data_IF_521639454385
#
_entry.id   IF_521639454385
#
_cell.length_a   1.000
_cell.length_b   1.000
_cell.length_c   1.000
_cell.angle_alpha   90.00
_cell.angle_beta   90.00
_cell.angle_gamma   90.00
#
_symmetry.space_group_name_H-M   'P 1'
#
loop_
_entity.id
_entity.type
_entity.pdbx_description
1 polymer ?
#
# COMPACT_ATOMS: atom_id res chain seq x y z
N UNK A 1 5.47 -19.66 -19.46
CA UNK A 1 4.66 -18.94 -20.66
C UNK A 1 5.73 -17.77 -20.51
N UNK A 2 5.95 -16.75 -21.85
CA UNK A 2 6.58 -15.73 -21.89
C UNK A 2 5.61 -14.75 -21.91
N UNK A 3 5.99 -13.82 -20.60
CA UNK A 3 4.93 -12.55 -20.42
C UNK A 3 5.58 -11.08 -20.74
N UNK A 4 5.18 -9.98 -21.16
CA UNK A 4 5.36 -8.95 -21.50
C UNK A 4 4.77 -8.03 -20.79
N UNK A 5 5.53 -7.59 -20.16
CA UNK A 5 4.95 -6.49 -18.41
C UNK A 5 5.18 -4.77 -19.23
N UNK A 6 4.23 -4.11 -19.73
CA UNK A 6 4.21 -2.59 -19.74
C UNK A 6 4.03 -1.98 -18.40
N UNK A 7 4.81 -0.98 -18.66
CA UNK A 7 5.12 -0.43 -17.53
C UNK A 7 5.77 -0.96 -15.71
N UNK A 8 7.10 -2.10 -16.59
CA UNK A 8 7.59 -3.01 -15.57
C UNK A 8 8.32 -2.57 -14.90
N UNK A 9 8.68 -1.41 -14.46
CA UNK A 9 9.50 -0.83 -12.95
C UNK A 9 8.24 0.05 -12.18
N UNK A 10 7.12 -0.06 -12.91
CA UNK A 10 6.03 0.30 -11.91
C UNK A 10 5.59 -0.44 -10.45
N UNK A 11 5.00 0.15 -9.10
CA UNK A 11 4.89 -0.33 -8.08
C UNK A 11 4.08 -1.69 -8.16
N UNK A 12 3.07 -1.50 -8.97
CA UNK A 12 1.85 -2.04 -9.42
C UNK A 12 2.80 -3.47 -9.91
N UNK A 13 3.18 -3.07 -11.22
CA UNK A 13 3.71 -4.28 -12.24
C UNK A 13 5.08 -4.75 -11.68
N UNK A 14 5.81 -3.93 -11.05
CA UNK A 14 6.59 -4.84 -11.10
C UNK A 14 7.44 -6.25 -10.08
N UNK A 15 6.32 -5.55 -8.82
CA UNK A 15 6.23 -6.99 -8.06
C UNK A 15 5.82 -7.92 -8.32
N UNK A 16 4.89 -8.08 -9.66
CA UNK A 16 3.93 -9.14 -10.21
C UNK A 16 5.30 -9.76 -11.55
N UNK A 17 6.24 -9.06 -12.14
CA UNK A 17 7.20 -9.14 -12.59
C UNK A 17 8.32 -10.21 -11.86
N UNK A 18 8.55 -9.61 -10.75
CA UNK A 18 9.48 -10.67 -10.14
C UNK A 18 8.79 -12.05 -10.04
N UNK A 19 7.14 -12.05 -9.56
CA UNK A 19 6.64 -13.56 -9.24
C UNK A 19 6.77 -13.96 -10.23
N UNK A 20 6.33 -13.77 -11.75
CA UNK A 20 6.52 -14.41 -12.66
C UNK A 20 7.83 -14.95 -12.51
N UNK A 21 8.33 -14.29 -12.73
CA UNK A 21 10.38 -14.81 -12.87
C UNK A 21 10.73 -16.04 -11.80
N UNK A 22 10.17 -15.41 -10.78
CA UNK A 22 10.66 -16.80 -10.00
C UNK A 22 9.05 -17.77 -9.76
N UNK A 23 8.32 -18.03 -10.59
CA UNK A 23 7.61 -18.74 -10.95
C UNK A 23 8.09 -19.59 -12.18
N UNK A 24 9.16 -19.13 -12.68
CA UNK A 24 9.56 -20.36 -14.01
C UNK A 24 9.18 -19.46 -15.15
N UNK A 25 8.56 -18.39 -15.15
CA UNK A 25 8.01 -17.65 -16.17
C UNK A 25 9.04 -16.94 -16.83
N UNK A 26 8.98 -16.63 -18.56
CA UNK A 26 9.87 -16.17 -19.05
C UNK A 26 9.13 -14.68 -18.84
N UNK A 27 10.04 -13.50 -18.45
CA UNK A 27 9.64 -12.30 -18.21
C UNK A 27 10.55 -11.38 -19.18
N UNK A 28 9.67 -10.51 -19.85
CA UNK A 28 10.47 -9.37 -20.54
C UNK A 28 9.08 -7.99 -20.22
N UNK A 29 9.67 -6.61 -20.62
CA UNK A 29 8.82 -5.52 -20.50
C UNK A 29 9.00 -4.26 -21.34
N UNK A 30 8.73 -3.47 -20.65
CA UNK A 30 9.25 -1.72 -20.82
C UNK A 30 8.84 -0.97 -19.82
N UNK A 31 9.45 0.09 -19.59
CA UNK A 31 9.40 1.17 -19.21
C UNK A 31 9.50 2.75 -19.78
N UNK A 32 8.90 3.56 -19.15
CA UNK A 32 9.93 5.70 -19.80
C UNK A 32 10.83 5.60 -19.24
N UNK A 33 11.41 4.94 -17.65
CA UNK A 33 12.42 5.62 -17.00
C UNK A 33 12.49 4.13 -16.21
N UNK A 34 14.13 4.34 -15.77
CA UNK A 34 15.28 3.38 -14.96
C UNK A 34 14.20 3.74 -13.41
N UNK A 35 14.41 3.03 -12.65
CA UNK A 35 13.84 3.24 -11.20
C UNK A 35 14.55 1.73 -10.59
N UNK A 36 14.70 2.11 -8.96
CA UNK A 36 15.28 1.36 -8.22
C UNK A 36 14.38 -0.38 -8.40
N UNK A 37 13.52 -0.54 -8.44
CA UNK A 37 12.67 -2.20 -9.23
C UNK A 37 13.01 -2.55 -10.57
N UNK A 38 13.33 -1.32 -11.52
CA UNK A 38 14.13 -1.37 -12.74
C UNK A 38 15.50 -1.93 -12.70
N UNK A 39 16.38 -1.14 -11.75
CA UNK A 39 17.56 -1.87 -11.26
C UNK A 39 17.53 -3.22 -10.91
N UNK A 40 16.47 -3.31 -9.87
CA UNK A 40 16.68 -4.76 -9.56
C UNK A 40 15.92 -5.89 -10.38
N UNK A 41 15.47 -5.88 -11.28
CA UNK A 41 14.85 -6.74 -12.17
C UNK A 41 15.92 -6.85 -13.28
N UNK A 42 16.76 -5.94 -14.01
CA UNK A 42 18.24 -6.77 -14.49
C UNK A 42 19.03 -7.32 -13.73
N UNK A 43 19.25 -6.63 -12.28
CA UNK A 43 19.85 -7.75 -11.94
C UNK A 43 19.45 -9.36 -11.49
N UNK A 44 18.37 -9.33 -11.61
CA UNK A 44 17.46 -11.03 -11.37
C UNK A 44 17.40 -11.41 -13.17
N UNK A 45 18.47 -10.69 -13.76
CA UNK A 45 18.73 -11.03 -15.51
C UNK A 45 17.05 -11.03 -16.29
N UNK A 46 16.58 -10.06 -15.91
CA UNK A 46 14.79 -10.21 -16.97
C UNK A 46 15.67 -8.47 -17.67
N UNK A 47 15.32 -9.29 -19.04
CA UNK A 47 15.50 -8.53 -20.03
C UNK A 47 14.51 -7.50 -20.30
N UNK A 48 14.35 -5.99 -20.34
CA UNK A 48 13.63 -5.36 -20.92
C UNK A 48 14.27 -3.89 -21.46
N UNK A 49 12.87 -3.09 -21.90
CA UNK A 49 13.44 -2.07 -22.58
C UNK A 49 12.85 -0.42 -21.46
N UNK A 50 14.20 0.35 -22.12
CA UNK A 50 13.57 1.83 -21.25
C UNK A 50 13.82 2.21 -22.41
N UNK A 51 12.52 3.45 -22.34
CA UNK A 51 12.21 4.46 -23.29
C UNK A 51 10.85 5.28 -23.88
N UNK A 52 10.34 5.17 -24.78
CA UNK A 52 9.41 5.12 -25.68
C UNK A 52 8.11 4.65 -25.19
N UNK A 53 8.51 3.14 -25.09
CA UNK A 53 7.27 2.50 -24.84
C UNK A 53 6.26 1.97 -26.34
N UNK A 54 6.50 2.70 -27.86
CA UNK A 54 6.13 2.70 -28.73
C UNK A 54 5.99 1.30 -29.77
N UNK A 55 5.77 0.29 -28.94
CA UNK A 55 5.26 -0.78 -29.21
C UNK A 55 6.53 -1.62 -29.81
N UNK A 56 7.81 -1.07 -30.51
CA UNK A 56 8.62 -1.42 -31.69
C UNK A 56 9.36 -2.66 -30.53
N UNK A 57 9.95 -2.82 -29.51
CA UNK A 57 10.62 -3.52 -28.22
C UNK A 57 9.33 -5.09 -28.11
N UNK A 58 8.02 -4.62 -27.80
CA UNK A 58 7.23 -6.08 -28.04
C UNK A 58 6.97 -6.19 -29.12
N UNK A 59 7.09 -5.85 -30.95
CA UNK A 59 6.82 -6.44 -31.70
C UNK A 59 8.13 -7.27 -31.95
N UNK A 60 9.44 -7.15 -31.56
CA UNK A 60 10.69 -7.07 -32.19
C UNK A 60 10.87 -9.18 -30.73
N UNK A 61 10.14 -8.96 -29.53
CA UNK A 61 10.58 -9.55 -28.77
C UNK A 61 9.35 -11.28 -29.11
N UNK A 62 8.33 -10.20 -29.41
CA UNK A 62 7.08 -11.42 -30.18
C UNK A 62 7.53 -12.03 -31.40
N UNK A 63 8.40 -11.44 -32.31
CA UNK A 63 9.03 -12.51 -33.61
C UNK A 63 10.11 -13.13 -33.07
N UNK A 64 10.93 -12.98 -31.56
CA UNK A 64 11.77 -13.81 -31.34
C UNK A 64 11.58 -14.94 -30.65
N UNK A 65 10.53 -15.26 -30.23
CA UNK A 65 9.60 -16.02 -29.06
C UNK A 65 8.31 -15.85 -28.86
N UNK A 66 6.96 -16.44 -29.10
CA UNK A 66 5.26 -15.70 -29.02
C UNK A 66 5.64 -15.22 -27.63
N UNK A 67 4.96 -13.99 -27.60
CA UNK A 67 4.28 -13.83 -26.14
C UNK A 67 3.13 -14.59 -26.15
N UNK A 68 2.84 -14.76 -24.72
CA UNK A 68 1.59 -15.97 -23.77
C UNK A 68 0.58 -15.05 -23.56
N UNK A 69 1.24 -13.36 -22.75
CA UNK A 69 0.55 -12.16 -22.05
C UNK A 69 1.20 -11.45 -22.29
N UNK A 70 0.09 -10.26 -22.51
CA UNK A 70 0.78 -8.83 -22.62
C UNK A 70 0.12 -8.42 -21.57
N UNK A 71 0.49 -7.59 -20.04
CA UNK A 71 0.02 -7.33 -18.85
C UNK A 71 0.34 -5.59 -18.69
N UNK A 72 -0.60 -5.08 -18.27
CA UNK A 72 -0.23 -3.79 -18.14
C UNK A 72 -1.20 -3.40 -17.00
N UNK A 73 -0.96 -2.06 -16.79
CA UNK A 73 -1.66 -1.53 -15.63
C UNK A 73 -3.00 -0.74 -15.95
N UNK A 74 -3.89 -0.59 -15.10
CA UNK A 74 -5.28 0.00 -15.22
C UNK A 74 -4.87 1.64 -15.63
N UNK A 75 -3.49 1.93 -15.39
CA UNK A 75 -3.29 3.05 -15.48
C UNK A 75 -3.35 4.13 -17.11
N UNK A 76 -2.87 2.70 -17.94
CA UNK A 76 -2.17 2.79 -19.20
C UNK A 76 -3.65 2.70 -20.13
N UNK A 77 -3.41 4.27 -20.65
CA UNK A 77 -4.40 4.90 -21.43
C UNK A 77 -4.83 3.55 -22.55
N UNK A 78 -5.75 3.25 -23.31
CA UNK A 78 -6.72 2.89 -24.50
C UNK A 78 -5.94 2.95 -25.61
N UNK A 79 -5.41 3.58 -25.87
CA UNK A 79 -4.60 4.35 -27.13
C UNK A 79 -3.22 4.63 -26.99
N UNK A 80 -2.34 3.65 -26.07
CA UNK A 80 -1.02 3.52 -25.64
C UNK A 80 -0.61 2.72 -26.69
N UNK A 81 0.74 2.64 -27.35
CA UNK A 81 1.07 2.36 -28.58
C UNK A 81 1.29 0.71 -28.32
N UNK A 82 1.94 0.43 -27.29
CA UNK A 82 2.37 -0.86 -26.71
C UNK A 82 0.87 -1.76 -26.39
N UNK A 83 -0.07 -1.42 -25.93
CA UNK A 83 -1.44 -1.80 -26.16
C UNK A 83 -2.09 -2.12 -27.43
N UNK A 84 -2.26 -1.48 -28.29
CA UNK A 84 -2.61 -1.15 -29.88
C UNK A 84 -2.27 -2.00 -30.61
N UNK A 85 -0.40 -2.20 -30.18
CA UNK A 85 0.27 -3.43 -30.68
C UNK A 85 0.10 -4.68 -30.01
N UNK A 86 -0.06 -4.50 -28.89
CA UNK A 86 -0.69 -6.19 -28.21
C UNK A 86 -1.43 -6.62 -28.99
N UNK A 87 -2.74 -5.95 -29.33
CA UNK A 87 -4.11 -6.18 -29.94
C UNK A 87 -3.58 -6.51 -31.55
N UNK A 88 -3.37 -5.63 -32.37
CA UNK A 88 -2.61 -5.68 -33.76
C UNK A 88 -1.92 -7.64 -33.65
N UNK A 89 -1.30 -7.71 -32.65
CA UNK A 89 -0.47 -8.64 -32.63
C UNK A 89 -1.29 -10.18 -32.31
N UNK A 90 -2.78 -10.01 -31.99
CA UNK A 90 -3.48 -10.74 -30.64
C UNK A 90 -2.90 -11.51 -29.56
N UNK A 91 -2.42 -10.80 -29.11
CA UNK A 91 -1.74 -11.13 -27.91
C UNK A 91 -3.24 -11.11 -27.15
N UNK A 92 -2.93 -11.86 -26.02
CA UNK A 92 -3.91 -12.09 -24.74
C UNK A 92 -3.32 -10.63 -23.86
N UNK A 93 -4.37 -10.31 -23.55
CA UNK A 93 -4.06 -8.70 -23.13
C UNK A 93 -4.64 -9.04 -21.78
N UNK A 94 -4.07 -8.38 -20.48
CA UNK A 94 -4.51 -8.87 -19.14
C UNK A 94 -4.49 -7.81 -18.20
N UNK A 95 -5.06 -7.32 -16.99
CA UNK A 95 -4.79 -6.42 -15.68
C UNK A 95 -3.44 -7.53 -15.24
N UNK A 96 -3.05 -6.54 -14.06
CA UNK A 96 -2.18 -7.35 -12.53
C UNK A 96 -2.76 -8.17 -12.17
N UNK A 97 -4.06 -8.18 -11.84
CA UNK A 97 -4.65 -9.19 -10.99
C UNK A 97 -4.75 -10.06 -11.88
N UNK A 98 -5.57 -10.37 -12.68
CA UNK A 98 -5.90 -11.26 -13.83
C UNK A 98 -4.82 -12.49 -13.93
N UNK A 99 -3.70 -11.77 -14.40
CA UNK A 99 -2.30 -12.71 -13.98
C UNK A 99 -1.93 -13.22 -12.83
N UNK A 100 -1.95 -12.38 -11.76
CA UNK A 100 -1.90 -12.82 -10.43
C UNK A 100 -2.61 -14.10 -9.68
N UNK A 101 -3.77 -13.73 -10.00
CA UNK A 101 -4.85 -15.13 -9.76
C UNK A 101 -4.40 -16.04 -10.46
N UNK A 102 -4.22 -16.29 -11.86
CA UNK A 102 -4.01 -17.19 -12.64
C UNK A 102 -2.51 -17.86 -11.99
N UNK A 103 -1.82 -17.61 -11.83
CA UNK A 103 -0.27 -17.86 -11.28
C UNK A 103 -0.52 -18.75 -9.70
N UNK A 104 -1.66 -18.14 -9.40
CA UNK A 104 -2.13 -18.50 -7.56
C UNK A 104 -2.47 -20.06 -7.90
N UNK A 105 -3.75 -20.02 -8.45
CA UNK A 105 -4.51 -20.78 -9.21
C UNK A 105 -3.50 -22.17 -10.06
N UNK A 106 -2.64 -21.73 -10.79
CA UNK A 106 -2.08 -22.63 -11.30
C UNK A 106 -0.93 -23.32 -10.40
N UNK A 107 -0.25 -22.68 -9.47
CA UNK A 107 0.40 -23.37 -8.56
C UNK A 107 -0.33 -23.83 -7.12
N UNK A 108 -1.88 -23.64 -7.17
CA UNK A 108 -2.52 -24.56 -5.88
C UNK A 108 -1.93 -23.63 -4.52
N UNK A 109 -1.97 -22.03 -4.55
CA UNK A 109 -1.47 -21.86 -3.42
C UNK A 109 -2.69 -21.21 -2.87
N UNK A 110 -2.56 -21.46 -1.04
CA UNK A 110 -3.57 -21.03 -0.38
C UNK A 110 -3.46 -18.97 -0.24
N UNK A 111 -4.30 -18.66 -1.21
CA UNK A 111 -4.31 -16.96 -0.91
C UNK A 111 -4.87 -16.39 0.95
N UNK A 112 -3.68 -15.58 1.27
CA UNK A 112 -4.11 -14.80 2.37
C UNK A 112 -4.22 -13.67 1.86
N UNK A 113 -5.08 -13.11 1.71
CA UNK A 113 -5.64 -11.45 1.09
C UNK A 113 -5.84 -10.37 2.16
N UNK A 114 -5.00 -9.65 2.28
CA UNK A 114 -5.62 -8.37 3.08
C UNK A 114 -6.05 -7.24 2.36
N UNK A 115 -7.62 -7.19 2.40
CA UNK A 115 -7.98 -6.17 2.09
C UNK A 115 -8.75 -4.92 3.17
N UNK A 116 -9.31 -4.22 2.54
CA UNK A 116 -9.39 -2.81 3.24
C UNK A 116 -9.08 -1.45 2.60
N UNK A 117 -9.86 -0.53 3.34
CA UNK A 117 -9.77 0.61 2.35
C UNK A 117 -8.13 1.28 2.91
N UNK A 118 -8.19 1.48 4.29
CA UNK A 118 -6.23 1.62 5.14
C UNK A 118 -5.89 0.56 5.74
N UNK A 119 -4.53 1.01 6.00
CA UNK A 119 -3.73 -0.39 6.57
C UNK A 119 -3.25 -1.13 5.32
N UNK A 120 -3.53 -1.70 4.40
CA UNK A 120 -3.55 -2.92 3.86
C UNK A 120 -1.67 -3.10 3.35
N UNK A 121 -1.11 -2.29 2.82
CA UNK A 121 0.31 -2.61 2.65
C UNK A 121 1.51 -2.81 3.80
N UNK A 122 0.78 -1.75 5.40
CA UNK A 122 1.30 -2.52 6.27
C UNK A 122 1.25 -3.89 6.86
N UNK A 123 -0.22 -4.52 7.00
CA UNK A 123 -0.70 -5.19 7.08
C UNK A 123 -0.06 -6.63 6.63
N UNK A 124 -0.15 -6.24 5.02
CA UNK A 124 0.34 -7.45 4.06
C UNK A 124 1.79 -7.49 4.35
N UNK A 125 2.76 -6.68 4.82
CA UNK A 125 4.42 -6.46 5.21
C UNK A 125 4.31 -7.42 6.25
N UNK A 126 3.71 -7.24 7.21
CA UNK A 126 3.45 -7.22 9.00
C UNK A 126 3.39 -8.83 8.74
N UNK A 127 2.31 -9.59 7.64
CA UNK A 127 1.73 -11.07 7.80
C UNK A 127 3.29 -11.53 6.79
N UNK A 128 3.84 -10.74 6.16
CA UNK A 128 4.68 -11.50 5.07
C UNK A 128 6.12 -11.86 6.80
N UNK A 129 5.79 -10.76 6.99
CA UNK A 129 7.76 -11.00 8.46
C UNK A 129 6.97 -12.01 9.20
N UNK A 130 5.60 -12.33 9.67
CA UNK A 130 5.51 -13.11 11.14
C UNK A 130 6.14 -14.72 10.07
N UNK A 131 5.22 -15.02 8.88
CA UNK A 131 5.67 -16.14 8.28
C UNK A 131 7.28 -16.25 8.22
N UNK A 132 8.10 -15.29 7.52
CA UNK A 132 9.36 -15.37 7.98
C UNK A 132 10.25 -15.75 8.84
N UNK A 133 9.82 -15.06 10.09
CA UNK A 133 10.09 -15.18 11.53
C UNK A 133 9.96 -16.48 11.92
N UNK A 134 8.40 -17.80 11.52
CA UNK A 134 8.27 -18.66 11.94
C UNK A 134 9.10 -20.04 10.45
N UNK A 135 9.61 -19.50 10.06
CA UNK A 135 10.67 -20.09 8.97
C UNK A 135 8.92 -21.13 8.47
N UNK A 136 7.90 -20.52 8.19
CA UNK A 136 7.12 -21.04 7.45
C UNK A 136 7.30 -20.77 6.05
N UNK A 137 7.87 -21.21 4.75
CA UNK A 137 7.77 -20.95 3.32
C UNK A 137 6.39 -20.01 2.82
N UNK A 138 6.81 -19.14 2.20
CA UNK A 138 5.75 -18.03 1.68
C UNK A 138 5.88 -17.35 0.38
N UNK A 139 5.00 -17.18 -0.26
CA UNK A 139 5.18 -16.57 -1.45
C UNK A 139 4.20 -15.11 -1.54
N UNK A 140 4.26 -14.15 -1.44
CA UNK A 140 3.78 -12.46 -0.99
C UNK A 140 4.14 -11.79 -2.54
N UNK A 141 3.20 -10.34 -2.55
CA UNK A 141 3.16 -9.48 -3.10
C UNK A 141 2.88 -8.45 -1.80
N UNK A 142 3.76 -7.08 -2.20
CA UNK A 142 3.50 -6.02 -0.94
C UNK A 142 3.46 -4.86 -1.79
N UNK A 143 2.64 -3.98 -1.84
CA UNK A 143 2.58 -2.58 -2.42
C UNK A 143 3.47 -1.70 -2.12
N UNK A 144 4.34 -1.55 -1.37
CA UNK A 144 6.00 -1.31 -1.50
C UNK A 144 7.07 -2.04 -1.44
N UNK A 145 7.83 -1.17 -0.66
CA UNK A 145 9.58 -2.03 -0.72
C UNK A 145 9.61 -1.96 0.77
N UNK A 146 10.36 -3.22 1.27
CA UNK A 146 10.56 -3.53 2.27
C UNK A 146 11.63 -4.28 2.78
N UNK A 147 12.47 -3.66 4.10
CA UNK A 147 13.95 -3.76 4.17
C UNK A 147 14.42 -5.60 4.20
N UNK A 148 13.33 -6.76 4.63
CA UNK A 148 13.59 -7.68 4.64
C UNK A 148 13.38 -8.85 3.34
N UNK A 149 13.27 -8.00 2.18
CA UNK A 149 12.92 -8.95 1.04
C UNK A 149 12.81 -7.92 -0.22
N UNK A 150 12.32 -8.48 -1.31
CA UNK A 150 11.77 -7.97 -2.61
C UNK A 150 10.30 -7.47 -2.33
N UNK A 151 9.98 -6.76 -3.25
CA UNK A 151 8.21 -6.47 -3.27
C UNK A 151 7.40 -7.56 -3.75
N UNK A 152 7.54 -8.55 -4.74
CA UNK A 152 7.38 -9.42 -4.89
C UNK A 152 8.01 -10.99 -5.12
N UNK A 153 7.67 -11.79 -4.74
CA UNK A 153 8.10 -13.28 -4.57
C UNK A 153 7.04 -14.15 -4.19
N UNK A 154 7.99 -15.19 -5.30
CA UNK A 154 7.04 -16.58 -5.11
C UNK A 154 8.52 -17.48 -4.66
N UNK A 155 7.93 -18.26 -3.85
CA UNK A 155 8.82 -19.56 -3.23
C UNK A 155 8.45 -20.90 -3.65
N UNK A 156 8.95 -21.96 -4.87
CA UNK A 156 8.36 -22.80 -4.61
C UNK A 156 7.88 -24.08 -3.72
N UNK A 157 8.71 -23.50 -2.20
CA UNK A 157 8.16 -24.85 -1.51
C UNK A 157 7.01 -24.15 -0.60
N UNK A 158 6.51 -22.99 -1.15
CA UNK A 158 5.56 -22.55 -0.26
C UNK A 158 3.82 -22.96 -0.49
N UNK A 159 2.91 -23.10 0.95
CA UNK A 159 1.55 -23.39 0.34
C UNK A 159 1.09 -22.30 0.19
N UNK A 160 1.35 -21.04 0.74
CA UNK A 160 0.49 -19.85 0.77
C UNK A 160 1.40 -18.58 -0.05
N UNK A 161 -0.22 -17.28 -0.20
CA UNK A 161 0.41 -16.21 -0.96
C UNK A 161 -0.28 -15.31 -0.07
N UNK A 162 0.49 -14.17 0.23
CA UNK A 162 0.39 -13.25 1.04
C UNK A 162 0.20 -12.39 -0.09
N UNK A 163 -0.91 -11.44 0.28
CA UNK A 163 -1.75 -10.73 -1.12
C UNK A 163 -1.83 -9.40 -0.62
N UNK A 164 -2.00 -7.86 -1.41
CA UNK A 164 -2.44 -6.80 -0.32
C UNK A 164 -3.64 -6.37 -1.84
N UNK A 165 -4.60 -6.90 -1.56
CA UNK A 165 -5.92 -7.08 -2.25
C UNK A 165 -6.68 -5.61 -2.47
N UNK A 166 -6.40 -5.03 -3.70
CA UNK A 166 -6.52 -3.47 -3.85
C UNK A 166 -8.39 -3.66 -4.58
N UNK A 167 -8.93 -2.72 -3.76
CA UNK A 167 -10.48 -2.79 -3.96
C UNK A 167 -11.05 -1.78 -5.16
N UNK A 168 -9.96 -1.24 -5.56
CA UNK A 168 -9.84 0.18 -6.49
C UNK A 168 -10.35 -0.48 -7.74
N UNK A 169 -11.08 -0.37 -8.82
CA UNK A 169 -11.16 -0.97 -10.23
C UNK A 169 -11.85 -2.63 -9.89
N UNK A 170 -12.54 -3.09 -8.55
CA UNK A 170 -13.00 -4.02 -8.20
C UNK A 170 -11.72 -5.17 -8.08
N UNK A 171 -11.01 -4.97 -8.39
CA UNK A 171 -9.39 -5.49 -8.37
C UNK A 171 -9.42 -7.21 -7.24
N UNK A 172 -9.60 -7.25 -6.18
CA UNK A 172 -9.77 -7.79 -4.96
C UNK A 172 -10.84 -9.20 -5.89
N UNK A 173 -12.05 -8.64 -6.34
CA UNK A 173 -13.12 -9.53 -6.50
C UNK A 173 -12.30 -10.72 -8.22
N UNK A 174 -11.36 -10.49 -8.38
CA UNK A 174 -10.17 -11.57 -9.27
C UNK A 174 -10.16 -13.16 -8.35
N UNK A 175 -10.26 -12.95 -6.81
CA UNK A 175 -9.34 -13.81 -6.10
C UNK A 175 -10.55 -14.77 -5.40
N UNK A 176 -10.25 -15.75 -5.27
CA UNK A 176 -10.90 -16.65 -3.84
C UNK A 176 -10.24 -17.00 -2.69
N UNK A 177 -10.22 -15.98 -1.73
CA UNK A 177 -9.24 -15.99 -0.66
C UNK A 177 -9.43 -17.55 0.11
N UNK A 178 -8.57 -18.14 0.43
CA UNK A 178 -8.57 -19.09 1.54
C UNK A 178 -9.05 -18.32 2.94
N UNK A 179 -7.79 -17.19 3.33
CA UNK A 179 -8.21 -16.24 4.25
C UNK A 179 -8.23 -14.73 4.06
N UNK A 180 -9.18 -14.23 4.36
CA UNK A 180 -9.21 -12.45 4.04
C UNK A 180 -9.14 -11.82 5.51
N UNK A 181 -8.04 -11.00 5.41
CA UNK A 181 -7.96 -10.15 6.81
C UNK A 181 -8.27 -8.94 6.25
N UNK A 182 -9.72 -8.17 7.17
CA UNK A 182 -10.53 -7.02 6.18
C UNK A 182 -10.04 -5.86 7.46
N UNK A 183 -9.17 -5.10 7.07
CA UNK A 183 -8.83 -3.80 7.85
C UNK A 183 -9.77 -2.65 8.33
N UNK A 184 -10.30 -2.19 7.33
CA UNK A 184 -11.66 -1.43 7.26
C UNK A 184 -12.10 -1.53 6.40
N UNK A 185 -13.22 -0.56 6.51
CA UNK A 185 -14.20 -0.63 5.07
C UNK A 185 -15.10 0.97 5.31
N UNK A 186 -13.98 1.86 4.66
CA UNK A 186 -14.17 3.00 4.80
C UNK A 186 -14.46 3.88 3.34
N UNK A 187 -15.70 4.47 3.00
CA UNK A 187 -15.97 4.78 1.73
C UNK A 187 -15.11 5.77 0.75
N UNK A 188 -14.39 4.98 -0.03
CA UNK A 188 -13.57 5.19 -1.05
C UNK A 188 -13.64 5.29 -2.10
N UNK A 189 -12.78 5.71 -3.53
CA UNK A 189 -12.99 5.56 -4.96
C UNK A 189 -14.16 5.95 -5.72
N UNK A 190 -14.65 7.07 -5.36
CA UNK A 190 -16.27 7.25 -5.88
C UNK A 190 -16.32 7.28 -7.26
N UNK A 191 -14.67 7.07 -8.43
CA UNK A 191 -14.63 6.82 -9.66
C UNK A 191 -15.03 5.24 -9.80
N UNK A 192 -15.10 4.88 -8.70
CA UNK A 192 -15.23 3.32 -9.08
C UNK A 192 -16.75 2.73 -8.15
N UNK A 193 -16.89 3.47 -7.44
CA UNK A 193 -18.05 2.93 -6.30
C UNK A 193 -18.94 4.13 -6.27
N UNK A 194 -20.08 4.17 -7.16
CA UNK A 194 -20.74 5.82 -7.20
C UNK A 194 -21.20 5.99 -5.93
N UNK A 195 -21.80 5.02 -4.62
CA UNK A 195 -22.20 5.10 -3.42
C UNK A 195 -21.63 4.40 -2.37
N UNK A 196 -21.51 4.49 -1.32
CA UNK A 196 -21.56 4.08 -0.33
C UNK A 196 -22.11 2.24 -0.10
N UNK A 197 -23.14 2.09 -0.75
CA UNK A 197 -23.63 1.10 -0.95
C UNK A 197 -22.97 0.10 -1.82
N UNK A 198 -22.57 0.95 -3.22
CA UNK A 198 -21.89 -0.14 -4.23
C UNK A 198 -20.58 -0.82 -3.83
N UNK A 199 -19.96 0.23 -2.46
CA UNK A 199 -18.15 -0.09 -1.71
C UNK A 199 -18.87 -1.13 -1.06
N UNK A 200 -19.64 -1.37 -0.54
CA UNK A 200 -19.92 -2.32 0.76
C UNK A 200 -20.28 -3.28 -0.10
N UNK A 201 -21.25 -3.18 -1.12
CA UNK A 201 -21.60 -4.48 -1.71
C UNK A 201 -20.85 -5.12 -2.24
N UNK A 202 -19.29 -4.84 -2.65
CA UNK A 202 -18.71 -4.85 -2.99
C UNK A 202 -17.43 -6.00 -2.01
N UNK A 203 -17.62 -5.16 -0.84
CA UNK A 203 -16.75 -6.00 -0.14
C UNK A 203 -17.55 -7.37 0.45
N UNK A 204 -19.09 -7.28 0.69
CA UNK A 204 -20.00 -8.30 0.70
C UNK A 204 -19.38 -9.38 -0.61
N UNK A 205 -19.55 -8.79 -1.63
CA UNK A 205 -18.94 -10.06 -2.78
C UNK A 205 -17.74 -10.59 -2.38
N UNK A 206 -16.89 -10.20 -1.90
CA UNK A 206 -15.43 -10.75 -1.53
C UNK A 206 -14.83 -11.08 -0.57
N UNK A 207 -15.96 -11.11 0.84
CA UNK A 207 -15.79 -11.78 1.79
C UNK A 207 -16.96 -13.25 1.56
N UNK A 208 -18.13 -13.27 0.36
CA UNK A 208 -18.64 -14.24 -0.11
C UNK A 208 -17.46 -15.27 -0.57
N UNK A 209 -16.42 -14.68 -1.43
CA UNK A 209 -15.45 -15.39 -2.18
C UNK A 209 -14.54 -16.19 -0.71
N UNK A 210 -14.43 -15.83 0.02
CA UNK A 210 -13.09 -16.29 1.35
C UNK A 210 -13.94 -17.46 1.92
N UNK A 211 -13.04 -18.33 1.65
CA UNK A 211 -13.39 -19.17 2.95
C UNK A 211 -13.40 -18.89 3.94
N UNK A 212 -12.46 -18.12 4.96
CA UNK A 212 -12.48 -17.75 6.23
C UNK A 212 -12.09 -16.04 6.14
N UNK A 213 -12.85 -15.27 6.92
CA UNK A 213 -12.56 -14.13 7.05
C UNK A 213 -12.63 -13.29 8.72
N UNK A 214 -11.34 -12.59 9.33
CA UNK A 214 -11.25 -11.59 10.35
C UNK A 214 -11.49 -10.40 10.06
N UNK A 215 -12.08 -9.82 10.96
CA UNK A 215 -12.83 -8.45 10.35
C UNK A 215 -12.75 -7.48 12.11
N UNK A 216 -12.67 -6.10 12.18
CA UNK A 216 -13.28 -5.65 13.34
C UNK A 216 -15.31 -5.42 12.86
N UNK A 217 -15.50 -5.68 14.16
CA UNK A 217 -17.19 -5.53 13.73
C UNK A 217 -17.89 -4.27 14.11
N UNK A 218 -17.37 -3.08 14.30
CA UNK A 218 -17.12 -1.37 14.35
C UNK A 218 -17.31 -1.20 12.88
N UNK A 219 -16.27 -1.94 12.04
CA UNK A 219 -16.23 -1.74 10.39
C UNK A 219 -16.89 -2.30 9.44
N UNK A 220 -17.54 -3.10 10.27
CA UNK A 220 -18.19 -3.94 8.98
C UNK A 220 -19.60 -3.41 9.42
N UNK A 221 -20.15 -3.16 7.85
CA UNK A 221 -21.84 -2.79 7.69
C UNK A 221 -22.59 -3.79 8.38
N UNK A 222 -23.66 -3.48 8.66
CA UNK A 222 -24.25 -4.51 9.70
C UNK A 222 -25.26 -5.77 8.44
N UNK A 223 -24.83 -5.48 7.27
CA UNK A 223 -25.45 -6.56 5.95
C UNK A 223 -23.97 -7.99 6.38
N UNK A 224 -23.05 -7.84 6.99
CA UNK A 224 -22.47 -8.65 6.69
C UNK A 224 -22.81 -9.85 8.45
N UNK A 225 -23.16 -9.24 9.74
CA UNK A 225 -23.48 -9.72 10.73
C UNK A 225 -24.34 -11.39 10.47
N UNK A 226 -23.75 -12.68 10.71
CA UNK A 226 -24.57 -13.27 10.57
C UNK A 226 -23.83 -14.36 9.31
N UNK A 227 -23.42 -13.97 8.45
CA UNK A 227 -22.56 -14.71 8.05
C UNK A 227 -21.44 -16.10 8.28
N UNK A 228 -21.20 -17.25 7.53
CA UNK A 228 -20.56 -18.05 8.14
C UNK A 228 -19.44 -18.30 7.85
N UNK A 229 -18.18 -18.09 8.43
CA UNK A 229 -16.94 -18.33 8.62
C UNK A 229 -16.16 -16.92 8.45
N UNK A 230 -17.74 -16.16 9.07
CA UNK A 230 -16.46 -14.67 9.75
C UNK A 230 -16.60 -14.23 11.26
N UNK A 231 -14.89 -14.44 11.18
CA UNK A 231 -14.54 -14.14 12.70
C UNK A 231 -14.81 -12.45 12.88
N UNK A 232 -15.57 -12.15 13.55
CA UNK A 232 -15.75 -10.44 14.53
C UNK A 232 -15.58 -10.18 15.23
N UNK A 233 -13.92 -9.72 15.45
CA UNK A 233 -13.72 -8.95 16.84
C UNK A 233 -13.66 -7.85 17.28
N UNK A 234 -14.55 -7.49 18.45
CA UNK A 234 -14.58 -5.96 19.02
C UNK A 234 -13.58 -5.85 18.94
N UNK A 235 -13.41 -4.22 18.93
CA UNK A 235 -13.08 -3.01 18.97
C UNK A 235 -11.75 -2.59 20.38
N UNK A 236 -12.68 -2.59 21.63
CA UNK A 236 -11.68 -2.28 22.51
C UNK A 236 -11.81 -3.33 23.58
N UNK A 237 -12.01 -5.01 23.22
CA UNK A 237 -12.02 -5.83 24.47
C UNK A 237 -11.00 -6.75 23.44
N UNK A 238 -10.77 -6.95 22.06
CA UNK A 238 -10.56 -7.94 21.44
C UNK A 238 -8.77 -7.58 20.93
N UNK A 239 -8.43 -6.17 21.61
CA UNK A 239 -7.02 -5.92 21.24
C UNK A 239 -5.86 -6.56 21.66
N UNK A 240 -4.82 -7.69 20.68
CA UNK A 240 -4.06 -8.31 22.09
C UNK A 240 -3.35 -7.38 22.71
N UNK A 241 -3.41 -7.57 24.36
CA UNK A 241 -2.43 -7.19 25.00
C UNK A 241 -0.75 -7.30 25.10
N UNK A 242 -0.91 -8.54 24.15
CA UNK A 242 0.81 -8.68 24.07
C UNK A 242 1.74 -7.71 23.02
N UNK A 243 1.09 -7.21 22.26
CA UNK A 243 0.94 -6.26 20.86
C UNK A 243 1.30 -5.36 21.17
N UNK A 244 2.91 -4.93 21.37
CA UNK A 244 3.44 -3.68 21.72
C UNK A 244 3.63 -3.01 20.72
N UNK A 245 3.44 -2.78 19.28
CA UNK A 245 3.81 -1.87 17.72
C UNK A 245 3.10 -0.53 18.22
N UNK A 246 4.02 0.71 18.08
CA UNK A 246 3.68 1.75 18.00
C UNK A 246 2.48 1.87 17.06
N UNK A 247 1.48 3.01 17.89
CA UNK A 247 -0.07 3.42 17.23
C UNK A 247 -1.25 2.25 17.27
N UNK A 248 -1.77 2.50 17.48
CA UNK A 248 -3.04 1.80 18.02
C UNK A 248 -3.56 1.30 16.80
N UNK A 249 -4.04 2.06 15.58
CA UNK A 249 -4.14 1.41 14.20
C UNK A 249 -3.17 -0.12 14.18
N UNK A 250 -2.38 0.02 13.93
CA UNK A 250 -0.75 -0.96 13.64
C UNK A 250 -1.24 -2.43 14.76
N UNK A 251 -1.28 -2.24 16.60
CA UNK A 251 -1.95 -2.98 16.99
C UNK A 251 -3.12 -3.58 16.48
N UNK A 252 -4.09 -2.89 16.13
CA UNK A 252 -5.37 -3.41 15.71
C UNK A 252 -5.22 -4.11 14.72
N UNK A 253 -4.15 -3.82 13.78
CA UNK A 253 -4.02 -4.58 12.39
C UNK A 253 -3.74 -5.93 12.76
N UNK A 254 -2.28 -5.78 13.70
CA UNK A 254 -1.78 -6.65 13.75
C UNK A 254 -2.52 -7.99 14.81
N UNK A 255 -3.43 -7.58 15.73
CA UNK A 255 -4.16 -8.00 16.41
C UNK A 255 -5.27 -9.11 15.29
N UNK A 256 -5.93 -8.37 14.24
CA UNK A 256 -6.24 -9.37 13.04
C UNK A 256 -5.92 -10.30 12.18
N UNK A 257 -4.81 -9.84 11.94
CA UNK A 257 -3.30 -10.90 11.34
C UNK A 257 -3.03 -12.05 12.83
N UNK A 258 -2.93 -12.02 13.88
CA UNK A 258 -2.81 -13.00 14.48
C UNK A 258 -4.05 -13.91 14.71
N UNK A 259 -5.15 -13.05 14.80
CA UNK A 259 -6.65 -14.08 14.77
C UNK A 259 -6.97 -14.81 13.79
N UNK A 260 -6.84 -13.86 12.17
CA UNK A 260 -7.19 -14.73 11.21
C UNK A 260 -6.43 -15.95 11.01
N UNK A 261 -4.92 -15.82 11.14
CA UNK A 261 -3.73 -16.79 11.12
C UNK A 261 -3.90 -18.14 12.49
N UNK A 262 -4.71 -17.79 13.43
CA UNK A 262 -5.11 -18.48 14.30
C UNK A 262 -6.13 -19.53 14.03
N UNK A 263 -7.09 -18.74 13.10
CA UNK A 263 -8.18 -19.61 12.62
C UNK A 263 -8.16 -20.35 11.97
N UNK A 264 -7.20 -20.35 10.99
CA UNK A 264 -6.89 -21.22 9.94
C UNK A 264 -6.00 -22.02 10.28
N UNK A 265 -5.31 -22.48 11.74
CA UNK A 265 -4.28 -23.24 12.15
C UNK A 265 -3.27 -22.85 11.85
N UNK A 266 -2.75 -21.49 11.27
CA UNK A 266 -1.24 -21.20 10.96
C UNK A 266 -0.34 -21.12 12.26
N UNK A 267 -0.90 -19.73 13.08
CA UNK A 267 -0.23 -19.86 14.54
C UNK A 267 -1.60 -20.75 15.62
N UNK A 268 -0.64 -21.67 16.23
CA UNK A 268 -0.87 -22.82 17.53
C UNK A 268 -0.31 -22.48 18.72
N UNK A 269 -1.15 -23.19 19.81
CA UNK A 269 -0.26 -22.74 20.69
C UNK A 269 1.55 -23.39 20.99
N UNK A 270 1.98 -24.17 19.73
CA UNK A 270 3.47 -24.25 20.21
C UNK A 270 4.11 -22.94 19.57
N UNK A 271 3.50 -22.38 18.68
CA UNK A 271 4.32 -21.18 18.02
C UNK A 271 3.49 -19.68 18.32
N UNK A 272 2.28 -19.67 19.01
CA UNK A 272 2.17 -18.30 19.20
C UNK A 272 3.24 -17.01 20.18
N UNK A 273 3.73 -17.48 21.13
CA UNK A 273 4.79 -17.02 22.01
C UNK A 273 6.00 -16.29 20.44
N UNK A 274 5.95 -17.34 19.43
CA UNK A 274 6.97 -16.63 18.67
C UNK A 274 6.49 -15.86 17.38
N UNK A 275 5.43 -16.09 17.67
CA UNK A 275 4.27 -14.82 16.27
C UNK A 275 4.33 -13.62 17.45
N UNK A 276 4.08 -13.95 18.38
CA UNK A 276 3.89 -12.48 19.26
C UNK A 276 5.00 -11.49 18.84
N UNK A 277 6.75 -12.31 19.31
CA UNK A 277 7.69 -12.02 19.10
C UNK A 277 8.26 -11.45 18.11
N UNK A 278 8.05 -12.00 16.94
CA UNK A 278 7.60 -11.77 15.27
C UNK A 278 6.79 -10.15 15.16
N UNK A 279 5.81 -9.96 15.48
CA UNK A 279 4.86 -8.90 15.65
C UNK A 279 5.99 -7.84 15.69
N UNK A 280 6.15 -8.00 17.03
CA UNK A 280 7.02 -6.71 18.25
C UNK A 280 8.21 -6.76 17.52
N UNK A 281 8.66 -7.35 17.21
CA UNK A 281 10.01 -6.87 16.15
C UNK A 281 9.99 -6.44 14.53
N UNK A 282 8.47 -6.24 13.89
CA UNK A 282 7.96 -6.07 12.91
C UNK A 282 9.00 -4.61 12.27
N UNK A 283 9.63 -4.79 11.26
CA UNK A 283 10.66 -3.36 10.86
C UNK A 283 10.15 -2.23 10.31
N UNK A 284 8.75 -2.97 9.98
CA UNK A 284 7.65 -1.74 9.08
C UNK A 284 7.83 -1.82 7.77
N UNK A 285 6.87 -0.86 7.16
CA UNK A 285 7.17 -1.23 5.29
C UNK A 285 7.56 0.34 5.12
N UNK A 286 8.75 0.28 3.98
CA UNK A 286 9.34 1.84 3.22
C UNK A 286 7.83 2.85 3.16
N UNK A 287 8.33 4.28 3.75
CA UNK A 287 7.17 4.87 3.62
C UNK A 287 5.68 5.00 4.80
N UNK A 288 6.20 3.86 5.75
CA UNK A 288 4.86 3.95 6.58
C UNK A 288 5.34 4.15 8.39
N UNK A 289 5.37 5.65 8.05
CA UNK A 289 6.51 5.88 9.96
C UNK A 289 7.77 5.43 9.68
N UNK A 290 8.34 5.30 8.43
CA UNK A 290 9.52 5.08 7.86
C UNK A 290 10.36 5.50 8.85
N UNK A 291 11.63 5.56 9.88
CA UNK A 291 12.74 6.37 10.45
C UNK A 291 13.70 6.61 9.20
N UNK A 292 14.04 7.79 8.83
CA UNK A 292 14.80 7.96 7.60
C UNK A 292 16.55 8.24 8.74
N UNK A 293 16.49 9.75 10.10
CA UNK A 293 17.07 9.98 10.55
C UNK A 293 16.75 9.37 12.15
N UNK A 294 17.42 9.56 13.12
CA UNK A 294 16.85 9.99 14.31
C UNK A 294 15.99 11.34 14.25
N UNK A 295 14.89 11.27 15.02
CA UNK A 295 13.77 11.88 15.08
C UNK A 295 13.08 12.22 13.88
N UNK A 296 13.86 11.72 12.56
CA UNK A 296 12.81 12.34 11.02
C UNK A 296 12.19 11.17 10.74
N UNK A 297 10.85 11.14 10.13
CA UNK A 297 9.82 9.64 10.11
C UNK A 297 9.95 10.43 8.43
N UNK A 298 9.61 9.62 7.79
CA UNK A 298 8.49 9.68 6.65
C UNK A 298 7.11 9.01 6.55
N UNK A 299 5.82 9.21 5.67
CA UNK A 299 5.15 8.35 6.06
C UNK A 299 4.19 8.98 4.87
N UNK A 300 3.27 8.21 4.26
CA UNK A 300 2.37 7.85 2.64
C UNK A 300 1.11 8.80 3.18
N UNK A 301 0.73 8.71 4.61
CA UNK A 301 -0.51 9.16 4.40
C UNK A 301 -0.90 10.58 4.18
N UNK A 302 -2.21 10.12 3.37
CA UNK A 302 -2.69 11.85 2.62
C UNK A 302 -4.19 11.68 2.75
N UNK A 303 -5.12 10.83 3.41
CA UNK A 303 -6.41 10.88 3.75
C UNK A 303 -6.53 11.30 4.96
N UNK A 304 -7.64 12.32 5.40
CA UNK A 304 -7.79 12.89 7.18
C UNK A 304 -7.22 11.83 7.94
N UNK A 305 -8.07 10.33 7.99
CA UNK A 305 -7.99 9.48 8.81
C UNK A 305 -6.88 8.84 9.28
N UNK A 306 -5.78 8.53 8.28
CA UNK A 306 -4.32 8.59 8.06
C UNK A 306 -3.83 9.35 8.96
N UNK A 307 -3.95 10.71 8.56
CA UNK A 307 -3.03 11.69 8.85
C UNK A 307 -3.06 11.75 10.59
N UNK A 308 -4.56 11.44 11.20
CA UNK A 308 -4.87 11.57 12.24
C UNK A 308 -4.14 10.40 12.97
N UNK A 309 -4.02 9.03 12.42
CA UNK A 309 -3.92 7.67 13.00
C UNK A 309 -1.81 7.94 13.03
N UNK A 310 -1.11 8.42 12.09
CA UNK A 310 0.13 8.65 11.81
C UNK A 310 0.15 9.25 13.39
N UNK A 311 -0.18 10.78 13.49
CA UNK A 311 0.11 11.92 14.42
C UNK A 311 -0.06 10.85 15.51
N UNK A 312 -1.47 10.79 16.21
CA UNK A 312 -1.44 9.47 17.29
C UNK A 312 -0.37 8.84 17.61
N UNK A 313 0.01 7.89 16.73
CA UNK A 313 1.58 7.19 16.88
C UNK A 313 2.81 7.48 17.07
N UNK A 314 2.86 9.11 16.17
CA UNK A 314 3.75 10.33 17.12
C UNK A 314 3.90 10.61 18.01
N UNK A 315 2.32 10.81 18.66
CA UNK A 315 2.56 11.41 20.09
C UNK A 315 2.82 10.28 21.30
N UNK A 316 2.90 9.11 20.35
CA UNK A 316 3.06 7.91 21.58
C UNK A 316 4.17 7.49 21.32
N UNK A 317 4.84 8.40 20.70
CA UNK A 317 6.47 8.00 20.52
C UNK A 317 6.89 8.91 21.32
N UNK A 318 6.56 10.34 21.34
CA UNK A 318 7.05 11.54 21.52
C UNK A 318 6.78 11.86 22.61
N UNK A 319 5.90 11.44 23.53
CA UNK A 319 5.54 11.58 24.80
C UNK A 319 6.57 10.44 25.58
N UNK A 320 7.23 9.69 25.30
CA UNK A 320 8.13 9.02 26.14
C UNK A 320 9.80 9.19 26.39
N UNK A 321 9.38 10.68 25.20
CA UNK A 321 10.69 11.19 25.11
C UNK A 321 10.52 13.15 25.57
N UNK A 322 9.19 13.13 25.64
CA UNK A 322 9.17 14.51 25.98
C UNK A 322 9.66 15.98 25.06
N UNK A 323 8.77 14.91 23.57
CA UNK A 323 9.29 16.00 22.50
C UNK A 323 8.08 16.49 21.74
N UNK A 324 8.02 17.42 21.07
CA UNK A 324 7.39 18.11 20.17
C UNK A 324 7.05 17.65 18.95
N UNK A 325 6.26 17.60 18.56
CA UNK A 325 5.91 16.86 17.09
C UNK A 325 5.41 18.31 16.22
N UNK A 326 6.49 18.25 14.99
CA UNK A 326 6.69 18.74 13.86
C UNK A 326 6.15 17.69 12.46
N UNK A 327 5.43 18.60 12.24
CA UNK A 327 4.88 17.85 10.73
C UNK A 327 4.93 18.73 9.62
N UNK A 328 5.54 17.86 8.25
CA UNK A 328 5.26 18.86 7.24
C UNK A 328 4.63 17.99 6.12
N UNK A 329 3.32 18.30 5.52
CA UNK A 329 2.53 18.19 5.00
C UNK A 329 2.47 18.64 3.50
N UNK A 330 2.21 17.45 2.80
CA UNK A 330 1.68 17.34 1.54
C UNK A 330 0.58 17.28 1.11
N UNK A 331 -0.62 17.97 0.78
CA UNK A 331 -1.37 17.40 0.11
C UNK A 331 -1.86 17.03 -1.35
N UNK A 332 -2.09 15.89 -1.67
CA UNK A 332 -2.38 15.11 -2.98
C UNK A 332 -2.90 15.36 -3.62
N UNK A 333 -2.63 15.28 -5.06
CA UNK A 333 -4.30 15.73 -5.99
C UNK A 333 -5.39 16.50 -5.67
N UNK A 334 -5.78 18.14 -6.67
CA UNK A 334 -6.16 18.93 -6.11
C UNK A 334 -8.11 18.38 -6.63
N UNK A 335 -8.31 17.41 -6.87
CA UNK A 335 -9.25 16.31 -7.05
C UNK A 335 -9.90 15.68 -5.46
N UNK A 336 -8.99 15.28 -5.25
CA UNK A 336 -9.19 14.69 -3.94
C UNK A 336 -9.15 15.55 -2.84
N UNK A 337 -8.53 16.73 -2.98
CA UNK A 337 -8.76 17.80 -1.97
C UNK A 337 -10.43 18.68 -1.91
N UNK A 338 -10.70 18.70 -3.09
CA UNK A 338 -11.90 19.53 -2.92
C UNK A 338 -13.13 18.45 -2.23
N UNK A 339 -12.94 16.82 -2.30
CA UNK A 339 -13.71 15.63 -1.43
C UNK A 339 -13.11 15.87 0.14
N UNK A 340 -12.26 15.99 0.39
CA UNK A 340 -11.40 15.99 1.53
C UNK A 340 -11.57 17.00 2.72
N UNK A 341 -11.15 18.15 2.17
CA UNK A 341 -10.91 19.62 2.56
C UNK A 341 -11.39 19.53 4.41
N UNK A 342 -12.90 19.45 4.13
CA UNK A 342 -13.87 19.71 5.10
C UNK A 342 -13.56 18.41 6.40
N UNK A 343 -13.20 17.17 6.30
CA UNK A 343 -12.61 16.69 7.34
C UNK A 343 -11.04 16.85 7.93
N UNK A 344 -10.27 17.51 7.46
CA UNK A 344 -9.06 18.09 8.32
C UNK A 344 -9.58 18.57 9.35
N UNK A 345 -10.71 19.29 9.89
CA UNK A 345 -10.93 20.33 11.01
C UNK A 345 -10.01 19.61 12.05
N UNK A 346 -10.15 18.42 12.86
CA UNK A 346 -9.40 18.15 13.63
C UNK A 346 -7.95 16.98 13.69
N UNK A 347 -7.85 17.03 12.62
CA UNK A 347 -6.82 15.88 12.17
C UNK A 347 -5.43 15.85 12.33
N UNK A 348 -4.98 17.39 13.16
CA UNK A 348 -3.75 17.68 13.13
C UNK A 348 -3.59 18.37 14.30
N UNK A 349 -4.34 18.22 15.27
CA UNK A 349 -4.18 18.20 16.58
C UNK A 349 -3.08 18.15 17.75
N UNK A 350 -2.65 16.79 17.34
CA UNK A 350 -0.84 16.37 17.96
C UNK A 350 -0.12 17.02 17.50
N UNK A 351 0.46 17.96 16.15
CA UNK A 351 1.16 18.69 16.03
C UNK A 351 1.36 19.87 16.26
N UNK A 352 2.56 20.80 17.21
CA UNK A 352 2.95 21.40 18.00
C UNK A 352 3.21 22.84 16.41
N UNK A 353 3.34 22.14 15.43
CA UNK A 353 4.34 22.90 14.09
C UNK A 353 3.65 22.00 12.81
N UNK A 354 3.14 22.60 12.02
CA UNK A 354 3.17 22.29 10.77
C UNK A 354 3.27 23.05 9.51
N UNK A 355 4.38 22.25 8.41
CA UNK A 355 5.08 23.34 7.36
C UNK A 355 3.51 22.41 6.77
N UNK A 356 3.07 23.71 5.95
CA UNK A 356 2.42 23.17 4.48
C UNK A 356 2.83 23.24 3.71
N UNK A 357 2.85 22.00 2.40
CA UNK A 357 3.17 22.52 1.08
C UNK A 357 2.34 22.52 0.73
N UNK A 358 2.54 23.35 -0.92
CA UNK A 358 1.78 23.25 -2.11
C UNK A 358 0.80 21.85 -2.63
N UNK A 359 -0.11 21.53 -2.76
CA UNK A 359 -0.44 19.86 -3.25
C UNK A 359 0.39 19.86 -4.63
N UNK A 360 0.54 18.52 -3.69
CA UNK A 360 1.24 17.95 -5.52
C UNK A 360 0.28 17.20 -6.11
N UNK A 361 0.02 17.90 -7.66
CA UNK A 361 -0.36 17.69 -8.62
C UNK A 361 -0.10 16.41 -9.20
N UNK A 362 -1.48 15.72 -9.49
CA UNK A 362 -1.74 14.61 -10.35
C UNK A 362 -2.49 13.96 -10.46
N UNK A 363 -2.98 13.30 -12.25
CA UNK A 363 -4.17 13.31 -12.84
C UNK A 363 -5.40 14.39 -12.48
N UNK A 364 -4.97 15.71 -12.64
CA UNK A 364 -5.98 16.42 -12.53
C UNK A 364 -7.30 16.15 -12.98
N UNK A 365 -8.43 17.05 -12.58
CA UNK A 365 -9.54 17.40 -13.05
C UNK A 365 -9.29 18.87 -13.96
N UNK A 366 -9.36 18.93 -15.31
CA UNK A 366 -8.63 20.74 -15.86
C UNK A 366 -9.90 21.13 -15.20
N UNK A 367 -11.30 20.94 -14.95
CA UNK A 367 -12.56 21.85 -14.72
C UNK A 367 -12.58 21.92 -13.53
N UNK A 368 -11.38 21.37 -12.86
CA UNK A 368 -11.65 22.26 -11.15
C UNK A 368 -10.71 23.40 -11.15
N UNK A 369 -10.73 24.07 -10.42
CA UNK A 369 -10.20 25.55 -9.73
C UNK A 369 -8.75 24.67 -8.86
N UNK A 370 -7.68 24.58 -9.42
CA UNK A 370 -6.38 24.54 -7.82
C UNK A 370 -6.91 25.22 -6.49
N UNK A 371 -6.95 24.46 -5.58
CA UNK A 371 -7.31 24.95 -4.08
C UNK A 371 -5.86 25.37 -3.28
N UNK A 372 -6.17 26.67 -2.78
CA UNK A 372 -4.97 27.17 -2.65
C UNK A 372 -4.70 26.68 -1.00
N UNK A 373 -3.62 26.39 -0.60
CA UNK A 373 -3.31 26.25 0.94
C UNK A 373 -3.68 27.16 2.01
N UNK A 374 -4.04 28.15 1.95
CA UNK A 374 -5.67 28.85 2.27
C UNK A 374 -6.66 28.47 2.72
N UNK A 375 -7.68 27.78 1.57
CA UNK A 375 -9.02 27.48 1.42
C UNK A 375 -8.75 25.94 1.83
N UNK A 376 -7.14 25.46 1.69
CA UNK A 376 -7.26 23.83 2.44
C UNK A 376 -7.23 24.00 4.29
N UNK A 377 -6.49 25.16 4.37
CA UNK A 377 -6.26 25.01 6.08
C UNK A 377 -7.73 25.88 6.71
N UNK A 378 -8.40 26.61 6.20
CA UNK A 378 -9.24 27.78 6.94
C UNK A 378 -10.15 26.71 7.73
N UNK A 379 -10.66 25.56 7.76
CA UNK A 379 -11.51 24.68 8.79
C UNK A 379 -10.57 24.04 9.77
N UNK A 380 -9.26 24.00 10.19
CA UNK A 380 -8.37 23.47 10.96
C UNK A 380 -8.17 24.33 12.08
N UNK A 381 -8.88 23.30 13.30
CA UNK A 381 -8.70 23.97 14.43
C UNK A 381 -7.48 24.69 14.74
N UNK A 382 -6.21 24.16 14.94
CA UNK A 382 -4.90 24.28 15.24
C UNK A 382 -4.22 24.89 14.02
N UNK A 383 -4.97 25.76 13.44
CA UNK A 383 -4.11 26.41 12.29
C UNK A 383 -3.60 27.68 12.47
N UNK A 384 -3.31 28.37 13.68
CA UNK A 384 -2.18 28.83 14.11
C UNK A 384 -0.60 28.44 14.28
N UNK A 385 -0.75 26.98 13.98
CA UNK A 385 0.64 26.24 14.10
C UNK A 385 1.21 25.83 12.80
N UNK A 386 0.26 26.64 11.39
CA UNK A 386 0.78 26.09 10.33
C UNK A 386 1.28 27.07 9.66
N UNK A 387 2.64 26.93 9.25
CA UNK A 387 3.23 27.45 8.22
C UNK A 387 3.55 27.19 6.93
N UNK A 388 3.20 27.95 5.89
CA UNK A 388 3.33 27.93 4.59
C UNK A 388 4.58 27.41 4.11
N UNK A 389 4.88 26.60 3.53
CA UNK A 389 6.29 26.35 3.02
C UNK A 389 6.30 25.85 1.46
N UNK A 390 7.57 25.50 1.18
CA UNK A 390 8.02 25.35 -0.16
C UNK A 390 9.17 23.94 0.24
N UNK A 391 9.34 22.77 -1.09
CA UNK A 391 10.24 21.93 -0.80
C UNK A 391 11.49 22.31 -1.22
N UNK A 392 12.48 23.60 -0.14
CA UNK A 392 13.58 23.75 -0.61
C UNK A 392 14.73 23.84 0.61
N UNK A 393 15.67 24.62 0.50
CA UNK A 393 16.74 24.33 1.24
C UNK A 393 16.27 25.36 3.11
N UNK A 394 16.23 26.40 2.56
CA UNK A 394 15.36 27.40 3.39
C UNK A 394 14.08 26.30 4.60
N UNK A 395 13.36 25.62 3.86
CA UNK A 395 12.45 24.47 4.61
C UNK A 395 12.99 23.29 5.52
N UNK A 396 14.79 22.91 4.70
CA UNK A 396 15.43 22.05 5.18
C UNK A 396 16.35 22.31 6.39
N UNK A 397 16.90 23.68 6.62
CA UNK A 397 17.60 24.00 7.63
C UNK A 397 16.72 24.50 8.84
N UNK A 398 15.07 24.82 8.55
CA UNK A 398 14.51 25.11 9.88
C UNK A 398 14.04 24.08 10.15
N UNK A 399 14.08 22.55 9.39
CA UNK A 399 13.48 21.10 9.54
C UNK A 399 15.01 20.46 10.79
N UNK A 400 16.79 21.14 10.14
CA UNK A 400 17.60 20.25 11.14
C UNK A 400 17.54 21.46 12.48
N UNK A 401 17.14 22.86 12.72
CA UNK A 401 16.82 23.41 13.70
C UNK A 401 15.88 22.62 14.92
N UNK A 402 14.66 22.31 14.10
CA UNK A 402 13.47 21.46 15.00
C UNK A 402 14.12 20.05 15.07
N UNK A 403 14.82 19.20 14.60
CA UNK A 403 15.24 18.27 14.98
C UNK A 403 16.58 18.63 16.20
N UNK A 404 17.35 19.52 15.74
CA UNK A 404 18.29 19.49 16.81
C UNK A 404 17.71 20.08 17.90
N UNK A 405 16.88 20.82 18.32
CA UNK A 405 15.74 20.78 19.41
C UNK A 405 14.90 19.79 19.97
N UNK A 406 15.59 18.88 19.29
CA UNK A 406 14.78 17.29 20.13
C UNK A 406 13.53 17.19 19.61
N UNK A 407 12.91 17.73 18.52
CA UNK A 407 11.61 17.50 17.99
C UNK A 407 11.46 16.57 17.42
N UNK A 408 10.22 15.70 17.25
CA UNK A 408 9.95 14.70 16.18
C UNK A 408 9.17 14.89 15.08
N UNK A 409 10.10 15.20 13.53
CA UNK A 409 9.49 15.38 12.47
C UNK A 409 9.30 14.21 12.21
N UNK A 410 7.71 14.64 11.66
CA UNK A 410 6.93 13.89 10.48
C UNK A 410 6.81 14.73 9.03
N UNK A 411 7.48 13.97 7.84
CA UNK A 411 7.13 14.01 6.61
C UNK A 411 6.16 13.35 6.26
N UNK A 412 5.27 13.95 5.57
CA UNK A 412 4.03 13.05 5.33
C UNK A 412 3.40 13.48 3.89
N UNK A 413 3.18 12.61 3.30
CA UNK A 413 2.51 12.66 1.69
C UNK A 413 2.39 11.75 1.02
N UNK A 414 1.74 11.30 -0.21
CA UNK A 414 2.35 10.49 -1.48
C UNK A 414 2.37 10.90 -2.68
N UNK A 415 3.47 12.50 -2.41
CA UNK A 415 3.55 13.24 -3.26
C UNK A 415 5.32 12.72 -3.63
N UNK A 416 6.13 14.58 -3.90
CA UNK A 416 7.50 13.67 -4.17
C UNK A 416 8.14 14.34 -2.22
N UNK A 417 7.58 14.71 -1.35
CA UNK A 417 7.28 15.03 -0.20
C UNK A 417 9.21 13.76 0.39
N UNK A 418 8.74 12.28 0.43
CA UNK A 418 9.53 11.63 0.62
C UNK A 418 10.40 10.92 0.14
N UNK A 419 10.70 11.67 -1.66
CA UNK A 419 12.01 11.55 -2.15
C UNK A 419 12.90 12.54 -2.03
N UNK A 420 12.32 13.83 -1.19
CA UNK A 420 12.99 14.82 -1.08
C UNK A 420 13.59 15.00 -0.16
N UNK A 421 12.75 14.54 1.24
CA UNK A 421 13.20 14.12 2.23
C UNK A 421 14.67 13.00 2.41
N UNK A 422 14.73 12.18 1.39
CA UNK A 422 15.92 11.08 1.07
C UNK A 422 16.89 11.47 0.69
N UNK A 423 16.72 12.68 -0.14
CA UNK A 423 18.06 13.44 -0.65
C UNK A 423 18.75 14.24 0.24
N UNK A 424 17.93 14.54 1.30
CA UNK A 424 18.40 15.74 2.48
C UNK A 424 18.86 14.87 3.85
N UNK A 425 18.69 13.26 4.14
CA UNK A 425 19.12 12.96 4.74
C UNK A 425 20.06 11.93 5.11
#
# INVERSE_FOLDING_TARGET
MKIYFSGIGGVGIGPLAQIAHYAGHEVTGSDRESSLLTENLKKQGISFDIGSQNGTFLKRSNETKPIDWFVYTAALPQNHPELVEARNLGLKTAKRDELLSKIISDKKLKLIAIAGTHGKTSTTALTTWIFKKLNIPISYSIGSTISFGDSGFYNKDSDFFVYECDEFDRNFLHFNPFLSVITSVDYDHPDTYPTKEDYANAFKEFIEKSENTVAWEDQMPSIYLGQRNVNLLQCESDINPDITLPGEHNRKNATLVVAGLTDVGIINKNNYADAISAVNSFPGADRRFERLLPNLYTDYGHHPIEIKATLNMAKEIAQKNNQDIVLVYQPHQNIRQHNIKKDYSNQFLNASKIYWLPTYLSREDPSLTILTPNELTENIINKENIIFAELNDELWVKLQEDLNHGALVVGMGAGSIDKWLRQKS
#
